data_IF_731971625880
#
_entry.id   IF_731971625880
#
_cell.length_a   1.000
_cell.length_b   1.000
_cell.length_c   1.000
_cell.angle_alpha   90.00
_cell.angle_beta   90.00
_cell.angle_gamma   90.00
#
_symmetry.space_group_name_H-M   'P 1'
#
loop_
_entity.id
_entity.type
_entity.pdbx_description
1 polymer ?
#
# COMPACT_ATOMS: atom_id res chain seq x y z
N UNK A 1 -30.77 55.14 -2.21
CA UNK A 1 -31.37 55.11 -3.23
C UNK A 1 -30.71 55.68 -4.83
N UNK A 2 -31.43 55.24 -5.67
CA UNK A 2 -30.65 55.34 -7.06
C UNK A 2 -29.67 53.97 -7.22
N UNK A 3 -29.81 52.50 -7.68
CA UNK A 3 -30.81 52.37 -8.74
C UNK A 3 -30.09 51.96 -10.34
N UNK A 4 -29.62 50.70 -9.81
CA UNK A 4 -30.15 49.60 -11.14
C UNK A 4 -29.50 50.04 -12.46
N UNK A 5 -29.44 48.33 -12.98
CA UNK A 5 -29.55 47.94 -14.46
C UNK A 5 -28.07 47.87 -14.98
N UNK A 6 -27.98 46.07 -14.67
CA UNK A 6 -27.31 45.35 -15.67
C UNK A 6 -27.45 45.77 -17.12
N UNK A 7 -26.36 45.35 -18.08
CA UNK A 7 -26.71 45.00 -19.35
C UNK A 7 -24.75 44.63 -19.79
N UNK A 8 -24.76 43.21 -20.53
CA UNK A 8 -23.45 42.65 -21.49
C UNK A 8 -24.65 41.80 -22.03
N UNK A 9 -24.23 41.36 -23.45
CA UNK A 9 -23.47 41.62 -24.60
C UNK A 9 -23.49 41.78 -25.48
N UNK A 10 -22.89 42.61 -26.39
CA UNK A 10 -23.25 42.45 -28.22
C UNK A 10 -22.15 41.67 -28.55
N UNK A 11 -22.44 40.90 -29.64
CA UNK A 11 -21.36 40.12 -30.77
C UNK A 11 -21.46 41.07 -31.76
N UNK A 12 -20.14 41.55 -32.80
CA UNK A 12 -19.83 41.22 -33.54
C UNK A 12 -18.91 41.09 -34.30
N UNK A 13 -18.25 40.10 -35.51
CA UNK A 13 -16.96 40.58 -36.29
C UNK A 13 -15.82 39.11 -36.05
N UNK A 14 -16.21 38.29 -37.06
CA UNK A 14 -15.30 37.97 -38.61
C UNK A 14 -13.56 38.27 -37.96
N UNK A 15 -13.39 37.02 -38.37
CA UNK A 15 -13.27 36.29 -39.75
C UNK A 15 -12.07 35.48 -39.88
N UNK A 16 -12.53 34.12 -40.91
CA UNK A 16 -11.35 32.99 -41.31
C UNK A 16 -10.02 32.35 -40.43
N UNK A 17 -10.16 31.35 -40.07
CA UNK A 17 -9.46 30.67 -40.77
C UNK A 17 -9.81 28.90 -40.55
N UNK A 18 -10.32 28.42 -41.35
CA UNK A 18 -10.29 27.03 -42.13
C UNK A 18 -10.22 25.31 -41.59
N UNK A 19 -11.08 24.89 -41.07
CA UNK A 19 -11.23 23.62 -41.48
C UNK A 19 -10.89 22.22 -41.08
N UNK A 20 -11.83 21.30 -40.44
CA UNK A 20 -11.82 19.90 -40.87
C UNK A 20 -12.57 19.49 -39.57
N UNK A 21 -14.29 19.48 -39.83
CA UNK A 21 -15.05 18.63 -40.66
C UNK A 21 -14.46 16.75 -39.88
N UNK A 22 -15.62 15.99 -39.60
CA UNK A 22 -17.35 16.13 -39.68
C UNK A 22 -17.60 14.50 -38.70
N UNK A 23 -19.05 15.39 -37.75
CA UNK A 23 -20.28 15.09 -37.82
C UNK A 23 -20.63 13.33 -37.61
N UNK A 24 -21.62 13.10 -37.28
CA UNK A 24 -22.66 12.16 -37.31
C UNK A 24 -23.31 11.61 -36.18
N UNK A 25 -24.20 11.95 -35.45
CA UNK A 25 -25.71 12.13 -35.48
C UNK A 25 -26.52 10.65 -34.97
N UNK A 26 -27.54 11.16 -33.86
CA UNK A 26 -28.58 10.44 -33.65
C UNK A 26 -28.91 9.10 -33.72
N UNK A 27 -29.65 8.30 -32.93
CA UNK A 27 -31.00 7.92 -32.76
C UNK A 27 -31.46 7.37 -33.95
N UNK A 28 -32.41 6.43 -33.79
CA UNK A 28 -34.02 5.97 -33.76
C UNK A 28 -34.62 4.94 -33.08
N UNK A 29 -36.10 5.42 -32.71
CA UNK A 29 -36.90 4.93 -32.25
C UNK A 29 -37.28 3.15 -32.14
N UNK A 30 -37.82 2.78 -31.42
CA UNK A 30 -38.67 1.08 -31.21
C UNK A 30 -39.28 1.14 -31.94
N UNK A 31 -39.98 -0.85 -31.93
CA UNK A 31 -41.56 -0.48 -30.97
C UNK A 31 -41.27 -2.85 -30.98
N UNK A 32 -41.59 -2.82 -30.02
CA UNK A 32 -42.67 -3.83 -29.26
C UNK A 32 -42.44 -5.31 -29.81
N UNK A 33 -42.37 -6.78 -28.65
CA UNK A 33 -43.20 -7.64 -28.88
C UNK A 33 -42.56 -9.39 -28.63
N UNK A 34 -42.18 -9.83 -27.59
CA UNK A 34 -42.88 -10.75 -27.54
C UNK A 34 -41.53 -12.39 -27.75
N UNK A 35 -41.28 -12.63 -26.96
CA UNK A 35 -41.09 -14.36 -26.57
C UNK A 35 -40.31 -14.72 -25.30
N UNK A 36 -41.39 -15.36 -24.66
CA UNK A 36 -40.57 -16.39 -23.59
C UNK A 36 -39.72 -17.11 -23.73
N UNK A 37 -38.74 -17.22 -23.42
CA UNK A 37 -37.83 -18.72 -23.04
C UNK A 37 -37.23 -18.52 -21.29
N UNK A 38 -37.55 -19.01 -20.59
CA UNK A 38 -37.24 -19.02 -19.19
C UNK A 38 -35.89 -20.46 -19.35
N UNK A 39 -34.86 -19.39 -19.40
CA UNK A 39 -34.05 -20.21 -19.68
C UNK A 39 -33.03 -21.16 -17.60
N UNK A 40 -33.46 -22.29 -17.45
CA UNK A 40 -33.05 -22.80 -16.46
C UNK A 40 -31.86 -22.30 -15.27
N UNK A 41 -31.89 -22.48 -14.10
CA UNK A 41 -31.49 -21.91 -12.95
C UNK A 41 -30.74 -23.80 -12.66
N UNK A 42 -29.82 -23.79 -13.32
CA UNK A 42 -28.58 -25.04 -12.44
C UNK A 42 -28.01 -24.04 -11.96
N UNK A 43 -28.24 -24.74 -10.38
CA UNK A 43 -27.41 -24.29 -9.21
C UNK A 43 -26.29 -25.38 -9.17
N UNK A 44 -24.69 -24.45 -9.86
CA UNK A 44 -23.61 -25.64 -10.38
C UNK A 44 -23.78 -25.46 -8.97
N UNK A 45 -23.12 -26.52 -7.77
CA UNK A 45 -22.74 -26.71 -6.76
C UNK A 45 -20.87 -26.09 -7.07
N UNK A 46 -20.92 -25.25 -6.31
CA UNK A 46 -19.21 -25.06 -6.37
C UNK A 46 -18.06 -26.28 -5.41
N UNK A 47 -17.91 -26.94 -5.70
CA UNK A 47 -17.25 -28.36 -5.28
C UNK A 47 -16.17 -27.38 -4.89
N UNK A 48 -15.59 -27.20 -3.64
CA UNK A 48 -14.39 -26.36 -2.89
C UNK A 48 -13.48 -28.05 -3.07
N UNK A 49 -12.41 -28.31 -4.32
CA UNK A 49 -11.55 -28.57 -4.67
C UNK A 49 -10.45 -28.19 -3.75
N UNK A 50 -10.21 -28.54 -2.98
CA UNK A 50 -8.73 -28.91 -2.06
C UNK A 50 -7.55 -28.82 -3.25
N UNK A 51 -7.04 -28.15 -4.10
CA UNK A 51 -5.88 -28.44 -4.97
C UNK A 51 -4.58 -27.31 -3.98
N UNK A 52 -3.48 -28.47 -3.61
CA UNK A 52 -2.32 -27.75 -2.87
C UNK A 52 -1.81 -26.91 -4.36
N UNK A 53 -2.38 -25.57 -4.23
CA UNK A 53 -1.22 -25.10 -4.95
C UNK A 53 -0.42 -24.08 -4.32
N UNK A 54 0.51 -24.29 -4.99
CA UNK A 54 2.64 -23.19 -4.24
C UNK A 54 1.83 -22.13 -4.90
N UNK A 55 0.89 -21.30 -4.37
CA UNK A 55 0.65 -19.74 -4.29
C UNK A 55 1.89 -18.76 -4.44
N UNK A 56 2.01 -18.67 -5.69
CA UNK A 56 3.28 -17.71 -5.54
C UNK A 56 3.11 -15.78 -5.40
N UNK A 57 3.73 -15.62 -4.59
CA UNK A 57 3.21 -13.49 -4.06
C UNK A 57 3.11 -13.07 -5.37
N UNK A 58 3.21 -13.38 -6.64
CA UNK A 58 2.79 -12.76 -8.05
C UNK A 58 1.40 -13.20 -8.68
N UNK A 59 0.74 -13.98 -7.98
CA UNK A 59 -0.48 -14.33 -8.39
C UNK A 59 -1.21 -13.28 -8.52
N UNK A 60 -1.12 -12.61 -6.70
CA UNK A 60 -2.20 -11.04 -6.96
C UNK A 60 -1.43 -10.59 -7.45
N UNK A 61 -2.32 -9.94 -8.07
CA UNK A 61 -2.35 -8.44 -9.00
C UNK A 61 -1.51 -7.33 -7.96
N UNK A 62 -0.04 -7.02 -7.92
CA UNK A 62 0.90 -6.31 -7.68
C UNK A 62 1.24 -6.71 -6.35
N UNK A 63 1.78 -7.87 -5.81
CA UNK A 63 2.61 -7.51 -5.04
C UNK A 63 1.72 -6.87 -2.96
N UNK A 64 1.14 -7.55 -3.00
CA UNK A 64 0.06 -7.55 -1.65
C UNK A 64 1.08 -6.49 -0.47
N UNK A 65 0.60 -5.64 0.19
CA UNK A 65 1.01 -4.99 1.72
C UNK A 65 -0.03 -5.95 2.55
N UNK A 66 0.51 -6.66 3.59
CA UNK A 66 -0.08 -7.72 4.43
C UNK A 66 0.65 -7.61 5.46
N UNK A 67 -0.18 -7.70 6.99
CA UNK A 67 0.72 -8.12 8.01
C UNK A 67 0.43 -9.47 8.80
N UNK A 68 1.29 -9.93 9.71
CA UNK A 68 1.29 -11.20 9.67
C UNK A 68 0.12 -11.12 10.87
N UNK A 69 -0.40 -12.84 11.31
CA UNK A 69 -1.41 -12.87 12.56
C UNK A 69 -0.49 -12.48 13.55
N UNK A 70 -1.90 -11.94 14.44
CA UNK A 70 -1.20 -11.26 15.90
C UNK A 70 -0.69 -10.11 16.17
N UNK A 71 -0.71 -9.35 14.52
CA UNK A 71 -0.16 -7.94 14.47
C UNK A 71 -1.78 -7.07 15.21
N UNK A 72 -0.85 -6.22 16.26
CA UNK A 72 -1.96 -5.34 16.49
C UNK A 72 -2.07 -4.02 15.50
N UNK A 73 -3.46 -3.27 15.42
CA UNK A 73 -4.13 -2.60 14.40
C UNK A 73 -4.75 -1.23 15.88
N UNK A 74 -4.31 -0.48 15.47
CA UNK A 74 -5.23 0.76 16.15
C UNK A 74 -6.86 0.72 15.68
N UNK A 75 -7.41 1.00 16.71
CA UNK A 75 -8.68 1.13 15.87
C UNK A 75 -9.61 2.36 17.36
N UNK A 76 -10.77 2.59 16.64
CA UNK A 76 -11.22 3.67 17.35
C UNK A 76 -11.48 3.09 19.13
N UNK A 77 -11.53 2.18 19.24
CA UNK A 77 -11.81 1.28 20.35
C UNK A 77 -10.23 0.96 21.45
N UNK A 78 -9.00 1.23 20.65
CA UNK A 78 -7.56 0.80 21.16
C UNK A 78 -7.33 -0.31 19.98
N UNK A 79 -6.03 -0.54 20.43
CA UNK A 79 -5.24 -1.51 19.64
C UNK A 79 -5.88 -3.30 19.59
N UNK A 80 -6.24 -3.96 18.19
CA UNK A 80 -6.64 -4.68 17.99
C UNK A 80 -6.05 -5.61 17.48
N UNK A 81 -6.27 -7.28 17.49
CA UNK A 81 -5.22 -7.82 16.39
C UNK A 81 -5.69 -7.93 14.75
N UNK A 82 -5.05 -8.07 14.11
CA UNK A 82 -5.38 -7.79 12.70
C UNK A 82 -6.75 -8.88 12.31
N UNK A 83 -6.35 -10.08 12.99
CA UNK A 83 -7.06 -11.53 12.74
C UNK A 83 -8.67 -10.83 13.32
N UNK A 84 -8.82 -10.25 14.19
CA UNK A 84 -10.20 -9.69 14.92
C UNK A 84 -11.12 -8.68 14.43
N UNK A 85 -9.91 -8.22 13.10
CA UNK A 85 -10.81 -6.95 13.01
C UNK A 85 -11.89 -7.08 12.00
N UNK A 86 -13.09 -6.66 11.77
CA UNK A 86 -14.22 -6.28 11.01
C UNK A 86 -14.61 -5.64 9.73
N UNK A 87 -15.20 -5.81 9.08
CA UNK A 87 -15.59 -4.65 8.21
C UNK A 87 -16.05 -3.64 8.77
N UNK A 88 -16.14 -2.76 8.52
CA UNK A 88 -17.36 -1.58 9.30
C UNK A 88 -16.38 -1.47 10.50
N UNK A 89 -15.12 -1.05 11.11
CA UNK A 89 -14.27 -1.06 11.85
C UNK A 89 -13.44 0.03 11.47
N UNK A 90 -13.45 1.24 12.64
CA UNK A 90 -13.08 2.42 12.44
C UNK A 90 -11.75 2.88 12.72
N UNK A 91 -10.57 2.91 11.90
CA UNK A 91 -9.21 3.09 11.71
C UNK A 91 -9.33 4.74 11.70
N UNK A 92 -7.69 4.96 12.94
CA UNK A 92 -7.83 6.88 12.93
C UNK A 92 -6.52 6.58 11.84
N UNK A 93 -6.07 7.40 10.78
CA UNK A 93 -5.45 7.31 9.82
C UNK A 93 -4.08 8.57 10.36
N UNK A 94 -2.88 8.23 9.60
CA UNK A 94 -2.04 10.06 9.93
C UNK A 94 -2.42 11.10 9.49
N UNK A 95 -3.70 11.25 8.30
CA UNK A 95 -3.90 12.89 8.44
C UNK A 95 -5.22 12.91 9.04
N UNK A 96 -5.27 12.05 10.58
CA UNK A 96 -6.53 12.71 11.60
C UNK A 96 -8.00 12.38 11.11
N UNK A 97 -7.85 11.32 9.83
CA UNK A 97 -9.54 11.41 9.79
C UNK A 97 -9.16 9.69 10.04
N UNK A 98 -10.73 9.34 10.57
CA UNK A 98 -11.33 7.66 10.33
C UNK A 98 -11.83 7.62 9.09
N UNK A 99 -11.40 6.10 9.24
CA UNK A 99 -11.89 5.58 7.81
C UNK A 99 -12.09 4.05 8.36
N UNK A 100 -13.15 3.70 7.56
CA UNK A 100 -14.08 2.73 7.93
C UNK A 100 -13.12 1.57 6.89
N UNK A 101 -12.96 0.12 7.33
CA UNK A 101 -12.53 -1.11 7.01
C UNK A 101 -13.53 -1.59 5.66
N UNK A 102 -12.96 -1.37 4.57
CA UNK A 102 -14.27 -1.96 3.58
C UNK A 102 -14.10 -3.57 3.45
N UNK A 103 -12.42 -4.08 3.17
CA UNK A 103 -12.55 -5.45 3.19
C UNK A 103 -10.94 -5.65 4.00
N UNK A 104 -11.48 -6.90 4.37
CA UNK A 104 -9.94 -7.79 4.87
C UNK A 104 -10.16 -9.09 4.38
N UNK A 105 -8.84 -9.17 3.92
CA UNK A 105 -8.81 -10.44 3.48
C UNK A 105 -7.12 -11.46 3.98
N UNK A 106 -7.74 -12.32 4.11
CA UNK A 106 -6.37 -13.42 4.42
C UNK A 106 -6.16 -14.19 3.94
N UNK A 107 -4.93 -14.90 3.77
CA UNK A 107 -4.67 -16.12 2.89
C UNK A 107 -3.42 -16.68 4.11
N UNK A 108 -3.36 -18.56 3.86
CA UNK A 108 -2.20 -18.74 4.26
C UNK A 108 -1.54 -19.83 3.15
N UNK A 109 0.22 -19.48 3.68
CA UNK A 109 0.72 -20.27 2.94
C UNK A 109 1.74 -21.26 4.47
N UNK A 110 1.53 -22.38 3.77
CA UNK A 110 2.14 -23.79 4.26
C UNK A 110 4.00 -23.88 3.92
N UNK A 111 4.68 -24.08 4.37
CA UNK A 111 5.94 -24.73 4.14
C UNK A 111 6.27 -25.98 4.45
N UNK A 112 7.36 -26.35 3.42
CA UNK A 112 7.54 -27.93 3.89
C UNK A 112 8.66 -27.70 4.92
N UNK A 113 8.30 -29.33 5.74
CA UNK A 113 9.41 -29.51 6.69
C UNK A 113 10.42 -29.37 6.79
N UNK A 114 11.42 -28.74 6.91
CA UNK A 114 13.12 -28.66 6.79
C UNK A 114 13.25 -28.20 5.76
N UNK A 115 12.26 -27.10 5.74
CA UNK A 115 12.63 -25.51 4.75
C UNK A 115 12.80 -24.23 4.69
N UNK A 116 13.70 -23.58 4.91
CA UNK A 116 13.30 -21.91 5.28
C UNK A 116 11.85 -21.36 4.05
N UNK A 117 11.79 -20.61 4.73
CA UNK A 117 10.76 -19.78 3.64
C UNK A 117 11.04 -19.51 2.69
N UNK A 118 10.72 -18.93 1.19
CA UNK A 118 11.11 -18.30 0.17
C UNK A 118 11.28 -16.87 0.33
N UNK A 119 12.20 -15.97 0.25
CA UNK A 119 12.45 -14.82 0.13
C UNK A 119 11.16 -13.89 -0.04
N UNK A 120 10.73 -14.32 -0.97
CA UNK A 120 9.04 -13.70 -1.15
C UNK A 120 8.16 -13.60 -0.26
N UNK A 121 7.97 -14.73 0.52
CA UNK A 121 6.68 -14.71 1.51
C UNK A 121 7.47 -14.65 2.66
N UNK A 122 8.44 -14.66 3.14
CA UNK A 122 9.53 -14.46 4.50
C UNK A 122 8.51 -13.11 4.99
N UNK A 123 8.55 -13.46 6.24
CA UNK A 123 8.39 -11.90 7.21
C UNK A 123 9.58 -11.43 7.58
N UNK A 124 9.18 -10.14 7.08
CA UNK A 124 10.49 -9.30 7.84
C UNK A 124 9.64 -8.18 8.79
N UNK A 125 10.80 -8.63 9.64
CA UNK A 125 10.78 -8.04 10.95
C UNK A 125 11.40 -7.14 11.02
N UNK A 126 10.74 -5.88 11.77
CA UNK A 126 11.12 -4.72 12.22
C UNK A 126 10.64 -4.25 13.47
N UNK A 127 11.84 -4.94 14.20
CA UNK A 127 11.81 -5.20 15.89
C UNK A 127 11.98 -3.55 16.22
N UNK A 128 11.07 -3.46 17.81
CA UNK A 128 10.98 -2.55 18.49
C UNK A 128 12.05 -1.54 18.84
N UNK A 129 11.41 -0.49 18.59
CA UNK A 129 11.97 0.65 18.31
C UNK A 129 13.38 1.07 17.42
N UNK A 130 12.55 0.01 16.14
CA UNK A 130 14.12 0.29 14.94
C UNK A 130 13.75 1.36 14.76
N UNK A 131 12.80 2.03 14.45
CA UNK A 131 12.95 3.52 13.32
C UNK A 131 12.84 4.65 14.44
N UNK A 132 12.33 4.60 15.00
CA UNK A 132 12.05 5.78 16.81
C UNK A 132 12.14 5.43 17.73
N UNK A 133 12.39 5.59 18.61
CA UNK A 133 12.56 5.30 20.30
C UNK A 133 11.01 5.18 20.53
N UNK A 134 10.50 3.49 21.05
CA UNK A 134 9.47 3.10 20.64
C UNK A 134 8.56 3.22 19.51
N UNK A 135 9.47 3.13 18.38
CA UNK A 135 8.25 2.80 17.08
C UNK A 135 9.31 1.52 16.13
N UNK A 136 8.88 0.42 16.09
CA UNK A 136 7.46 0.02 16.38
C UNK A 136 7.41 -0.43 17.91
N UNK A 137 6.25 0.10 18.65
CA UNK A 137 5.94 -0.29 20.44
C UNK A 137 6.66 -1.92 20.70
N UNK A 138 6.29 -3.10 19.22
CA UNK A 138 6.71 -4.27 19.48
C UNK A 138 7.12 -4.60 18.21
N UNK A 139 7.65 -5.45 18.41
CA UNK A 139 8.32 -6.29 16.84
C UNK A 139 6.88 -6.66 16.18
N UNK A 140 7.38 -6.27 14.85
CA UNK A 140 6.43 -5.72 13.89
C UNK A 140 6.72 -6.74 12.67
N UNK A 141 6.15 -7.61 12.62
CA UNK A 141 5.98 -8.51 11.24
C UNK A 141 5.36 -8.34 9.71
N UNK A 142 5.79 -8.11 8.98
CA UNK A 142 4.99 -7.64 7.33
C UNK A 142 5.39 -8.90 6.59
N UNK A 143 4.55 -8.26 5.29
CA UNK A 143 5.10 -9.02 3.94
C UNK A 143 6.25 -8.25 3.76
N UNK A 144 7.39 -9.07 2.55
CA UNK A 144 8.13 -8.29 1.81
C UNK A 144 7.96 -6.73 1.40
N UNK A 145 6.58 -6.49 0.68
CA UNK A 145 6.23 -5.23 -0.57
C UNK A 145 5.36 -4.60 0.47
N UNK A 146 4.93 -4.79 1.85
CA UNK A 146 4.18 -3.75 2.87
C UNK A 146 5.10 -2.48 2.78
N UNK A 147 4.54 -1.38 2.73
CA UNK A 147 5.61 0.07 3.13
C UNK A 147 5.42 0.53 4.15
N UNK A 148 6.12 1.23 5.37
CA UNK A 148 6.56 1.81 6.22
C UNK A 148 6.28 3.11 5.65
N UNK A 149 5.37 3.75 6.70
CA UNK A 149 5.90 5.71 6.34
C UNK A 149 6.53 6.07 7.02
N UNK A 150 7.33 6.76 6.72
CA UNK A 150 8.75 7.64 7.16
C UNK A 150 8.96 8.34 6.46
N UNK A 151 8.87 9.79 7.11
CA UNK A 151 9.06 11.05 7.04
C UNK A 151 8.58 11.65 5.51
N UNK A 152 6.94 11.17 5.33
CA UNK A 152 6.57 11.25 4.44
C UNK A 152 6.24 10.51 3.52
N UNK A 153 7.41 9.64 3.56
CA UNK A 153 7.46 8.67 1.92
C UNK A 153 6.59 7.41 2.42
N UNK A 154 6.35 6.39 1.76
CA UNK A 154 5.95 5.33 1.12
C UNK A 154 7.19 4.11 0.90
N UNK A 155 8.08 3.53 2.07
CA UNK A 155 9.11 2.92 1.41
C UNK A 155 8.67 1.25 2.21
N UNK A 156 8.79 -0.13 1.23
CA UNK A 156 8.59 -1.23 1.14
C UNK A 156 9.49 -1.79 2.36
N UNK A 157 9.22 -2.71 2.96
CA UNK A 157 9.83 -2.92 4.49
C UNK A 157 11.22 -4.27 3.72
N UNK A 158 10.76 -4.57 2.80
CA UNK A 158 11.70 -5.65 2.29
C UNK A 158 13.47 -4.58 1.90
N UNK A 159 12.94 -3.21 1.16
CA UNK A 159 14.21 -2.13 0.96
C UNK A 159 14.67 -1.63 2.44
N UNK A 160 13.95 -1.67 3.50
CA UNK A 160 14.64 -1.04 4.81
C UNK A 160 15.58 -2.66 5.67
N UNK A 161 15.94 -3.17 5.05
CA UNK A 161 16.45 -4.66 5.43
C UNK A 161 17.79 -4.13 5.69
N UNK A 162 18.43 -4.64 6.81
CA UNK A 162 19.44 -4.01 7.29
C UNK A 162 20.23 -5.12 8.14
N UNK A 163 19.80 -6.33 7.96
CA UNK A 163 20.11 -7.75 9.31
C UNK A 163 20.08 -6.95 10.68
N UNK A 164 19.74 -6.42 11.13
CA UNK A 164 20.20 -5.77 12.28
C UNK A 164 18.91 -5.86 13.02
N UNK A 165 18.25 -4.79 12.94
CA UNK A 165 17.13 -4.06 13.36
C UNK A 165 15.57 -4.28 12.59
N UNK A 166 16.42 -4.76 11.17
CA UNK A 166 14.77 -4.73 10.36
C UNK A 166 15.55 -6.40 9.02
N UNK A 167 14.57 -7.36 9.84
CA UNK A 167 15.48 -8.34 9.43
C UNK A 167 14.62 -9.26 8.39
N UNK A 168 14.71 -10.19 7.59
CA UNK A 168 13.90 -10.97 6.71
C UNK A 168 14.15 -12.29 7.29
N UNK A 169 12.95 -12.86 8.15
CA UNK A 169 12.90 -14.30 8.69
C UNK A 169 12.70 -14.82 7.98
N UNK A 170 13.84 -15.58 7.41
CA UNK A 170 13.27 -16.96 6.58
C UNK A 170 13.33 -18.32 7.08
N UNK A 171 13.91 -18.17 8.24
CA UNK A 171 13.90 -19.55 9.77
C UNK A 171 12.55 -19.33 10.86
N UNK A 172 11.73 -18.11 10.27
CA UNK A 172 10.14 -17.79 10.92
C UNK A 172 9.66 -19.04 11.81
N UNK A 173 10.28 -19.22 13.23
CA UNK A 173 9.69 -20.49 13.03
C UNK A 173 8.53 -20.77 13.52
N UNK A 174 7.63 -21.28 12.14
CA UNK A 174 6.27 -21.99 11.83
C UNK A 174 6.03 -22.00 10.87
N UNK A 175 5.28 -23.63 10.65
CA UNK A 175 5.20 -24.57 9.31
C UNK A 175 3.59 -23.37 8.52
N UNK A 176 3.21 -22.56 9.29
CA UNK A 176 2.42 -21.83 8.18
C UNK A 176 2.36 -20.56 8.60
N UNK A 177 1.71 -19.47 7.49
CA UNK A 177 2.02 -18.03 7.53
C UNK A 177 0.66 -17.75 7.19
N UNK A 178 -0.37 -17.00 8.46
CA UNK A 178 -1.07 -16.34 7.96
C UNK A 178 -1.33 -15.20 7.98
N UNK A 179 -0.93 -14.02 6.40
CA UNK A 179 -1.20 -12.89 6.35
C UNK A 179 -2.52 -12.46 6.23
N UNK A 180 -2.56 -10.95 6.43
CA UNK A 180 -3.65 -10.38 6.20
C UNK A 180 -3.72 -8.90 5.70
N UNK A 181 -4.47 -8.64 4.66
CA UNK A 181 -4.92 -7.35 3.97
C UNK A 181 -6.10 -6.14 4.68
N UNK A 182 -5.62 -4.82 5.13
CA UNK A 182 -6.87 -4.12 5.41
C UNK A 182 -6.84 -3.26 4.16
N UNK A 183 -8.35 -3.76 3.79
CA UNK A 183 -8.31 -2.16 2.70
C UNK A 183 -9.35 -1.76 3.10
N UNK A 184 -9.41 0.08 2.93
CA UNK A 184 -9.89 1.33 3.30
C UNK A 184 -11.09 1.61 2.20
N UNK A 185 -11.54 2.61 2.06
CA UNK A 185 -12.20 3.32 1.26
C UNK A 185 -11.55 4.14 0.57
N UNK A 186 -10.45 4.16 1.06
CA UNK A 186 -8.90 5.04 0.16
C UNK A 186 -7.70 4.61 0.90
N UNK A 187 -6.70 4.74 -0.27
CA UNK A 187 -5.33 4.28 0.26
C UNK A 187 -5.10 5.57 1.61
N UNK A 188 -4.22 4.61 2.51
CA UNK A 188 -4.18 5.45 4.02
C UNK A 188 -2.76 5.29 4.73
N UNK A 189 -2.34 6.04 5.48
CA UNK A 189 -1.58 5.33 6.38
C UNK A 189 -2.19 5.24 7.45
N UNK A 190 -2.26 3.99 8.40
CA UNK A 190 -2.62 3.45 9.98
C UNK A 190 -1.66 3.15 10.66
N UNK A 191 -2.16 2.43 11.51
CA UNK A 191 -1.11 2.71 12.92
C UNK A 191 -1.08 0.94 13.20
N UNK A 192 0.10 0.47 12.80
CA UNK A 192 0.19 -1.08 13.17
C UNK A 192 1.47 -0.95 14.72
N UNK A 193 1.22 -1.81 15.72
CA UNK A 193 1.89 -2.15 16.22
C UNK A 193 2.18 -0.50 16.94
N UNK A 194 2.09 0.59 16.83
CA UNK A 194 2.33 1.86 16.91
C UNK A 194 3.23 2.82 15.90
N UNK A 195 3.28 1.88 14.78
CA UNK A 195 4.31 2.23 13.71
C UNK A 195 3.33 2.80 12.55
N UNK A 196 3.15 4.17 11.74
CA UNK A 196 2.40 4.03 11.12
C UNK A 196 3.09 2.95 9.58
N UNK A 197 2.31 2.70 8.68
CA UNK A 197 2.43 1.75 8.10
C UNK A 197 1.13 2.13 6.83
N UNK A 198 1.00 1.17 5.68
CA UNK A 198 0.24 1.52 4.45
C UNK A 198 -1.01 0.83 4.66
N UNK A 199 -2.51 1.47 4.58
CA UNK A 199 -3.25 0.20 4.08
C UNK A 199 -2.82 -0.83 2.98
N UNK A 200 -4.02 -1.45 2.29
CA UNK A 200 -3.99 -2.20 1.27
C UNK A 200 -4.44 -1.53 0.27
N UNK A 201 -3.32 -1.03 -1.05
CA UNK A 201 -3.57 -0.01 -2.02
C UNK A 201 -4.51 -1.16 -3.28
N UNK A 202 -5.54 -0.62 -3.77
CA UNK A 202 -5.94 -1.82 -4.88
C UNK A 202 -6.88 -1.05 -6.27
N UNK A 203 -6.30 -1.51 -7.10
CA UNK A 203 -6.89 -1.01 -8.49
C UNK A 203 -6.38 0.04 -8.74
N UNK A 204 -7.53 0.86 -8.76
CA UNK A 204 -7.50 2.73 -9.20
C UNK A 204 -7.79 3.89 -8.04
N UNK A 205 -6.96 3.12 -6.98
CA UNK A 205 -6.96 3.88 -5.73
C UNK A 205 -5.77 5.09 -6.03
N UNK A 206 -5.53 6.75 -5.75
CA UNK A 206 -4.23 7.23 -5.76
C UNK A 206 -3.41 6.73 -4.16
N UNK A 207 -2.28 6.64 -4.45
CA UNK A 207 -1.76 6.64 -3.08
C UNK A 207 -1.41 7.57 -2.31
N UNK A 208 -2.12 7.28 -0.99
CA UNK A 208 -1.60 9.13 0.04
C UNK A 208 -0.92 9.37 -0.17
N UNK A 209 0.61 8.84 -0.21
CA UNK A 209 1.63 9.47 -0.40
C UNK A 209 2.54 9.04 -1.45
N UNK A 210 4.12 9.52 -1.74
CA UNK A 210 4.40 8.94 -2.70
C UNK A 210 5.15 7.27 -1.98
N UNK A 211 5.24 6.40 -2.87
CA UNK A 211 5.67 5.44 -3.07
C UNK A 211 7.32 5.78 -3.05
N UNK A 212 8.32 5.12 -2.84
CA UNK A 212 9.59 5.24 -2.83
C UNK A 212 10.11 3.59 -3.87
N UNK A 213 9.94 4.14 -5.10
CA UNK A 213 10.32 3.41 -6.10
C UNK A 213 11.83 3.64 -6.63
N UNK A 214 13.17 3.06 -6.26
CA UNK A 214 14.45 2.98 -6.56
C UNK A 214 14.45 3.08 -7.91
N UNK A 215 13.39 2.66 -9.30
CA UNK A 215 13.33 3.05 -10.62
C UNK A 215 13.20 4.27 -11.36
N UNK A 216 13.58 5.33 -10.92
CA UNK A 216 13.62 6.69 -11.24
C UNK A 216 15.46 7.50 -11.56
N UNK A 217 16.23 6.36 -10.46
CA UNK A 217 17.96 6.77 -10.22
C UNK A 217 18.75 6.98 -11.91
N UNK A 218 18.34 6.13 -13.24
CA UNK A 218 18.97 6.25 -14.15
C UNK A 218 18.80 7.29 -15.18
N UNK A 219 17.54 8.07 -15.47
CA UNK A 219 17.72 8.87 -16.49
C UNK A 219 17.62 10.17 -15.88
N UNK A 220 17.51 10.60 -15.22
CA UNK A 220 18.14 12.15 -14.35
C UNK A 220 19.52 11.84 -13.96
N UNK A 221 20.09 11.32 -13.52
CA UNK A 221 20.96 11.28 -13.87
C UNK A 221 22.02 11.56 -14.98
N UNK A 222 21.56 11.56 -15.88
CA UNK A 222 22.54 11.55 -17.21
C UNK A 222 22.70 13.46 -17.28
N UNK A 223 21.17 13.73 -17.36
CA UNK A 223 20.97 15.09 -17.62
C UNK A 223 21.47 16.56 -16.67
N UNK A 224 21.56 16.34 -15.08
CA UNK A 224 21.38 16.94 -14.54
C UNK A 224 23.33 16.82 -13.90
N UNK A 225 24.47 15.96 -14.37
CA UNK A 225 25.45 15.94 -14.04
C UNK A 225 25.97 17.11 -14.78
N UNK A 226 25.89 18.15 -15.32
CA UNK A 226 26.45 18.91 -15.93
C UNK A 226 26.52 20.64 -15.73
N UNK A 227 25.59 21.13 -14.42
CA UNK A 227 25.32 22.25 -14.46
C UNK A 227 25.32 22.35 -13.07
N UNK A 228 25.40 21.59 -11.85
CA UNK A 228 25.22 22.36 -10.67
C UNK A 228 25.85 20.75 -9.58
N UNK A 229 27.18 20.96 -9.33
CA UNK A 229 27.57 20.62 -8.03
C UNK A 229 27.93 22.45 -7.82
N UNK A 230 27.72 23.12 -6.49
CA UNK A 230 27.95 21.89 -5.03
C UNK A 230 27.48 22.31 -3.80
N UNK A 231 25.99 22.67 -3.86
CA UNK A 231 25.37 23.44 -3.26
C UNK A 231 24.02 22.37 -2.58
N UNK A 232 23.83 21.79 -3.86
CA UNK A 232 22.77 20.34 -2.97
C UNK A 232 23.21 19.16 -2.67
N UNK A 233 22.57 18.73 -1.29
CA UNK A 233 23.18 17.13 -0.81
C UNK A 233 22.51 16.80 -1.52
N UNK A 234 23.45 15.83 -2.24
CA UNK A 234 22.41 14.43 -3.50
C UNK A 234 22.06 13.35 -2.48
N UNK A 235 21.89 13.38 -1.63
CA UNK A 235 21.39 12.28 -0.27
C UNK A 235 19.63 12.51 -0.59
N UNK A 236 19.10 11.03 -0.51
CA UNK A 236 17.39 11.19 -1.10
C UNK A 236 16.90 11.39 0.46
N UNK A 237 15.80 11.63 0.68
CA UNK A 237 15.13 11.28 1.84
C UNK A 237 15.46 9.94 1.91
N UNK A 238 15.50 9.01 1.15
CA UNK A 238 15.61 7.69 1.34
C UNK A 238 16.88 7.15 2.17
N UNK A 239 18.20 7.42 1.35
CA UNK A 239 19.17 7.59 1.92
C UNK A 239 19.66 8.08 3.50
N UNK A 240 19.05 9.19 3.41
CA UNK A 240 18.74 9.63 4.73
C UNK A 240 18.17 8.87 5.79
N UNK A 241 17.14 8.24 5.37
CA UNK A 241 16.51 7.53 6.49
C UNK A 241 17.41 6.18 7.17
N UNK A 242 17.80 5.44 5.82
CA UNK A 242 18.98 4.15 5.81
C UNK A 242 19.99 4.54 7.18
N UNK A 243 20.89 5.74 6.17
CA UNK A 243 21.83 6.08 7.21
C UNK A 243 21.36 6.61 9.01
N UNK A 244 20.43 6.50 8.85
CA UNK A 244 20.00 6.78 10.56
C UNK A 244 19.20 5.51 10.91
N UNK A 245 18.99 4.52 10.48
CA UNK A 245 18.35 3.27 10.62
C UNK A 245 19.37 2.59 11.41
N UNK A 246 20.55 2.94 10.16
CA UNK A 246 21.92 2.19 10.42
C UNK A 246 22.95 2.76 11.89
N UNK A 247 23.06 3.73 12.00
CA UNK A 247 23.78 4.46 13.57
C UNK A 247 22.74 4.16 14.60
N UNK A 248 21.69 3.98 14.44
CA UNK A 248 20.95 3.68 15.68
C UNK A 248 20.80 2.25 15.77
N UNK A 249 21.24 1.01 14.44
CA UNK A 249 21.33 -0.14 14.87
C UNK A 249 22.53 -0.19 15.49
N UNK A 250 23.56 0.90 15.20
CA UNK A 250 24.96 0.69 16.08
C UNK A 250 25.18 1.02 17.67
N UNK A 251 23.73 2.63 17.69
CA UNK A 251 24.01 2.83 19.07
C UNK A 251 23.53 2.64 19.66
N UNK A 252 22.59 1.52 19.58
CA UNK A 252 21.64 0.19 20.51
C UNK A 252 22.45 -1.09 21.04
N UNK A 253 24.10 -1.42 19.86
CA UNK A 253 25.11 -2.10 20.65
C UNK A 253 25.76 -1.86 22.19
N UNK A 254 25.54 -0.48 22.04
CA UNK A 254 26.06 0.14 23.35
C UNK A 254 25.55 -0.07 24.74
N UNK A 255 24.42 -0.44 24.43
CA UNK A 255 23.85 -0.70 25.49
C UNK A 255 23.05 -1.76 25.67
N UNK A 256 23.21 -2.71 25.03
CA UNK A 256 22.71 -4.41 25.04
C UNK A 256 23.91 -5.27 24.59
N UNK A 257 25.13 -5.67 25.50
CA UNK A 257 25.93 -6.99 25.25
C UNK A 257 24.45 -7.61 25.27
N UNK A 258 24.40 -8.59 24.54
CA UNK A 258 23.87 -9.87 24.66
C UNK A 258 24.15 -10.57 25.28
N UNK A 259 23.91 -11.35 26.54
CA UNK A 259 24.30 -12.70 26.92
C UNK A 259 24.05 -13.45 26.73
N UNK A 260 24.84 -14.26 26.61
CA UNK A 260 24.96 -15.62 25.89
C UNK A 260 23.33 -16.67 26.00
#
# INVERSE_FOLDING_TARGET
MTGEASKAPSEDQCDVALKRTRRNVMAMAGIAAGALVASSLAAGKAAASGGKRSFSLWDCDEGVACFLIGTKILTAGGERAVEDLHVGDRLPTASGRMREIKKIASWVVERELDRNWPDDVAPIKVCRSAIAPNFPQRDLYLSPLHALYIDGILIAARKLVNGRSIIRCTDYDAHTLTYFNVELEDHQVIWAEGLPVESRLVGSMAACAPLWDSGRRAELASRFRSAVSPWFDKRDVYDKVRDRLEARSEANLGGYGCAG
#
